data_IF_454808470824
#
_entry.id   IF_454808470824
#
_cell.length_a   1.000
_cell.length_b   1.000
_cell.length_c   1.000
_cell.angle_alpha   90.00
_cell.angle_beta   90.00
_cell.angle_gamma   90.00
#
_symmetry.space_group_name_H-M   'P 1'
#
loop_
_entity.id
_entity.type
_entity.pdbx_description
1 polymer ?
#
# COMPACT_ATOMS: atom_id res chain seq x y z
N UNK A 1 25.00 -25.98 49.42
CA UNK A 1 24.69 -25.12 48.50
C UNK A 1 25.05 -25.01 46.77
N UNK A 2 24.02 -26.46 46.21
CA UNK A 2 24.59 -26.69 44.88
C UNK A 2 23.18 -27.12 43.98
N UNK A 3 22.07 -26.36 44.58
CA UNK A 3 20.58 -27.28 44.16
C UNK A 3 19.64 -26.01 43.29
N UNK A 4 20.23 -24.72 43.35
CA UNK A 4 19.60 -23.50 43.13
C UNK A 4 19.89 -22.38 42.50
N UNK A 5 20.78 -23.40 41.38
CA UNK A 5 21.54 -22.15 39.86
C UNK A 5 20.78 -22.64 38.87
N UNK A 6 20.13 -23.84 38.47
CA UNK A 6 19.84 -24.49 37.27
C UNK A 6 17.79 -24.49 36.97
N UNK A 7 17.69 -23.53 38.01
CA UNK A 7 16.00 -23.24 37.89
C UNK A 7 15.81 -21.83 37.04
N UNK A 8 16.33 -20.89 37.15
CA UNK A 8 16.64 -19.72 36.51
C UNK A 8 16.83 -19.71 34.86
N UNK A 9 17.40 -20.83 33.92
CA UNK A 9 17.43 -20.44 32.84
C UNK A 9 16.33 -21.33 31.68
N UNK A 10 15.56 -21.71 32.59
CA UNK A 10 14.39 -22.47 32.14
C UNK A 10 12.70 -21.86 31.72
N UNK A 11 12.76 -20.65 31.90
CA UNK A 11 11.37 -19.81 32.15
C UNK A 11 11.18 -18.48 31.33
N UNK A 12 12.53 -18.33 30.72
CA UNK A 12 12.63 -16.86 29.65
C UNK A 12 12.47 -17.45 28.34
N UNK A 13 11.54 -18.34 27.88
CA UNK A 13 11.54 -18.91 26.36
C UNK A 13 10.02 -18.22 26.75
N UNK A 14 9.48 -17.72 26.83
CA UNK A 14 8.24 -17.40 26.69
C UNK A 14 8.24 -16.16 25.74
N UNK A 15 7.93 -16.11 24.29
CA UNK A 15 7.82 -15.28 23.54
C UNK A 15 8.40 -14.14 23.24
N UNK A 16 9.60 -14.69 22.52
CA UNK A 16 10.32 -14.08 21.75
C UNK A 16 9.83 -13.81 20.43
N UNK A 17 9.67 -12.76 19.56
CA UNK A 17 9.32 -12.74 18.07
C UNK A 17 10.32 -13.21 17.91
N UNK A 18 9.97 -14.80 16.76
CA UNK A 18 10.60 -15.18 15.98
C UNK A 18 11.30 -13.76 14.98
N UNK A 19 12.65 -13.65 15.59
CA UNK A 19 13.64 -13.08 14.49
C UNK A 19 13.56 -13.71 12.79
N UNK A 20 13.60 -12.72 12.02
CA UNK A 20 13.17 -12.74 10.61
C UNK A 20 14.35 -13.99 10.72
N UNK A 21 14.12 -15.17 9.34
CA UNK A 21 15.59 -15.73 9.22
C UNK A 21 16.66 -15.37 8.28
N UNK A 22 15.81 -13.92 7.92
CA UNK A 22 16.51 -13.23 6.87
C UNK A 22 16.21 -11.86 6.03
N UNK A 23 16.80 -11.47 5.25
CA UNK A 23 15.93 -10.55 4.63
C UNK A 23 16.21 -10.02 3.08
N UNK A 24 15.60 -10.06 2.64
CA UNK A 24 15.16 -9.16 0.44
C UNK A 24 15.24 -7.80 1.00
N UNK A 25 16.26 -7.30 0.28
CA UNK A 25 16.34 -5.97 0.12
C UNK A 25 16.33 -5.29 -0.81
N UNK A 26 15.50 -4.40 -1.09
CA UNK A 26 14.87 -3.70 -2.49
C UNK A 26 15.87 -2.22 -2.02
N UNK A 27 16.55 -1.61 -2.73
CA UNK A 27 17.60 -0.39 -2.39
C UNK A 27 16.89 0.36 -3.27
N UNK A 28 17.51 2.18 -3.29
CA UNK A 28 17.54 3.11 -4.37
C UNK A 28 15.32 2.90 -4.73
N UNK A 29 14.86 2.68 -3.85
CA UNK A 29 13.06 2.70 -4.18
C UNK A 29 13.07 4.10 -4.70
N UNK A 30 12.41 4.60 -5.95
CA UNK A 30 11.53 5.25 -6.02
C UNK A 30 11.03 6.72 -5.14
N UNK A 31 11.00 7.55 -5.47
CA UNK A 31 9.93 8.61 -4.40
C UNK A 31 8.77 8.66 -5.00
N UNK A 32 8.37 7.91 -6.04
CA UNK A 32 7.15 7.70 -6.43
C UNK A 32 6.78 6.95 -7.66
N UNK A 33 5.60 6.45 -7.81
CA UNK A 33 5.24 5.36 -8.41
C UNK A 33 5.40 5.80 -9.90
N UNK A 34 6.01 4.51 -10.60
CA UNK A 34 6.14 4.63 -11.98
C UNK A 34 4.81 4.28 -12.83
N UNK A 35 3.33 3.68 -12.34
CA UNK A 35 2.44 3.57 -12.70
C UNK A 35 1.33 3.33 -11.44
N UNK A 36 -0.13 3.30 -11.48
CA UNK A 36 -0.86 3.03 -10.77
C UNK A 36 -1.87 1.77 -11.96
N UNK A 37 -2.63 1.08 -11.08
CA UNK A 37 -3.48 -0.02 -11.20
C UNK A 37 -4.24 0.99 -12.06
N UNK A 38 -4.79 0.34 -13.75
CA UNK A 38 -6.21 0.97 -13.43
C UNK A 38 -7.27 -0.10 -14.25
N UNK A 39 -8.53 -0.33 -14.66
CA UNK A 39 -9.60 -0.96 -15.20
C UNK A 39 -10.36 -0.18 -15.99
N UNK A 40 -10.80 -0.33 -17.14
CA UNK A 40 -12.24 0.16 -18.17
C UNK A 40 -13.23 -0.76 -17.09
N UNK A 41 -14.05 0.90 -17.17
CA UNK A 41 -15.45 0.64 -16.53
C UNK A 41 -16.56 0.95 -17.31
N UNK A 42 -18.07 0.88 -17.23
CA UNK A 42 -19.22 0.99 -17.72
C UNK A 42 -20.20 0.88 -16.81
N UNK A 43 -21.44 1.59 -16.63
CA UNK A 43 -22.20 1.62 -15.71
C UNK A 43 -24.14 1.44 -16.69
N UNK A 44 -24.44 0.56 -15.79
CA UNK A 44 -25.63 0.11 -16.51
C UNK A 44 -26.64 0.77 -15.73
N UNK A 45 -28.12 0.69 -16.10
CA UNK A 45 -29.47 1.11 -15.26
C UNK A 45 -29.64 -0.54 -15.21
N UNK A 46 -30.84 -1.12 -14.20
CA UNK A 46 -31.18 -2.12 -13.69
C UNK A 46 -32.07 -2.51 -14.43
N UNK A 47 -33.35 -1.87 -15.03
CA UNK A 47 -34.09 -2.66 -15.60
C UNK A 47 -34.83 -1.52 -16.15
N UNK A 48 -34.89 -1.13 -17.83
CA UNK A 48 -33.59 -2.41 -18.62
C UNK A 48 -32.93 -2.08 -18.70
N UNK A 49 -31.84 -2.70 -19.11
CA UNK A 49 -30.72 -2.80 -18.72
C UNK A 49 -29.78 -2.21 -20.05
N UNK A 50 -29.24 -0.73 -19.78
CA UNK A 50 -28.85 0.04 -20.99
C UNK A 50 -27.53 1.18 -20.56
N UNK A 51 -26.44 1.00 -21.09
CA UNK A 51 -25.53 1.72 -20.52
C UNK A 51 -25.52 3.12 -20.39
N UNK A 52 -24.86 3.57 -19.41
CA UNK A 52 -24.66 5.27 -19.06
C UNK A 52 -23.63 5.77 -19.42
N UNK A 53 -22.39 4.61 -20.19
CA UNK A 53 -21.18 4.89 -20.04
C UNK A 53 -20.25 5.27 -18.52
N UNK A 54 -19.22 5.42 -18.32
CA UNK A 54 -18.74 6.51 -19.32
C UNK A 54 -17.92 6.13 -20.39
N UNK A 55 -17.91 6.31 -21.75
CA UNK A 55 -17.65 5.90 -23.49
C UNK A 55 -15.78 6.60 -23.06
N UNK A 56 -15.92 8.00 -23.05
CA UNK A 56 -14.56 8.18 -23.09
C UNK A 56 -14.03 8.16 -21.78
N UNK A 57 -14.32 8.66 -20.21
CA UNK A 57 -13.68 8.92 -19.18
C UNK A 57 -14.30 7.56 -18.51
N UNK A 58 -13.80 6.56 -19.02
CA UNK A 58 -13.71 4.82 -18.71
C UNK A 58 -12.67 3.89 -18.35
N UNK A 59 -11.43 4.70 -18.19
CA UNK A 59 -10.42 4.54 -17.03
C UNK A 59 -10.23 5.27 -15.69
N UNK A 60 -10.22 4.02 -15.00
CA UNK A 60 -10.37 4.42 -13.52
C UNK A 60 -9.37 4.17 -12.65
N UNK A 61 -8.60 4.51 -11.92
CA UNK A 61 -7.78 3.89 -11.08
C UNK A 61 -8.39 2.72 -9.77
N UNK A 62 -7.79 1.69 -9.88
CA UNK A 62 -8.16 0.73 -9.08
C UNK A 62 -7.20 1.13 -7.61
N UNK A 63 -7.92 0.89 -6.47
CA UNK A 63 -7.73 1.48 -5.01
C UNK A 63 -7.70 0.89 -4.47
N UNK A 64 -6.99 0.02 -3.73
CA UNK A 64 -7.08 -1.05 -2.74
C UNK A 64 -7.87 0.06 -1.33
N UNK A 65 -6.88 1.41 -1.39
CA UNK A 65 -7.24 2.50 -0.12
C UNK A 65 -8.51 3.16 0.09
N UNK A 66 -9.35 2.58 -1.33
CA UNK A 66 -10.89 3.16 -0.97
C UNK A 66 -11.87 2.10 -0.62
N UNK A 67 -12.59 2.47 0.07
CA UNK A 67 -13.74 1.85 0.44
C UNK A 67 -14.75 1.79 -0.35
N UNK A 68 -15.21 2.99 -1.28
CA UNK A 68 -16.03 2.59 -2.10
C UNK A 68 -15.67 2.91 -3.64
N UNK A 69 -16.87 3.71 -4.64
CA UNK A 69 -16.58 3.20 -5.44
C UNK A 69 -17.18 4.99 -6.31
N UNK A 70 -16.32 5.45 -7.00
CA UNK A 70 -15.95 6.85 -6.97
C UNK A 70 -16.04 7.48 -8.24
N UNK A 71 -16.94 8.06 -8.90
CA UNK A 71 -16.78 9.24 -10.01
C UNK A 71 -16.49 10.41 -10.17
N UNK A 72 -15.76 10.88 -11.35
CA UNK A 72 -15.12 12.25 -10.77
C UNK A 72 -15.42 12.76 -12.14
N UNK A 73 -15.68 14.21 -12.17
CA UNK A 73 -15.57 14.80 -13.67
C UNK A 73 -16.12 14.75 -14.86
N UNK A 74 -15.78 14.56 -15.71
CA UNK A 74 -16.18 14.14 -16.92
C UNK A 74 -16.79 12.93 -17.07
N UNK A 75 -16.69 11.71 -16.35
CA UNK A 75 -17.22 10.56 -16.15
C UNK A 75 -18.63 11.00 -15.62
N UNK A 76 -18.83 11.42 -14.92
CA UNK A 76 -19.87 11.73 -14.34
C UNK A 76 -21.04 12.83 -15.01
N UNK A 77 -20.37 14.01 -15.83
CA UNK A 77 -20.70 14.77 -17.29
C UNK A 77 -21.31 13.22 -18.09
N UNK A 78 -20.91 12.69 -19.04
CA UNK A 78 -20.91 11.58 -19.18
C UNK A 78 -22.46 10.92 -19.22
N UNK A 79 -22.14 9.80 -17.85
CA UNK A 79 -23.42 9.50 -17.25
C UNK A 79 -24.34 10.25 -17.06
N UNK A 80 -24.62 11.44 -16.41
CA UNK A 80 -25.28 12.58 -16.08
C UNK A 80 -26.17 12.70 -17.33
N UNK A 81 -25.62 12.88 -18.67
CA UNK A 81 -26.31 13.34 -19.71
C UNK A 81 -27.25 11.98 -20.46
N UNK A 82 -26.49 10.56 -19.90
CA UNK A 82 -26.98 9.65 -20.26
C UNK A 82 -28.47 8.73 -19.28
N UNK A 83 -28.72 9.60 -17.98
CA UNK A 83 -29.17 9.32 -16.91
C UNK A 83 -29.25 8.72 -16.04
N UNK A 84 -27.78 9.26 -15.53
CA UNK A 84 -27.58 8.74 -14.19
C UNK A 84 -27.88 9.30 -13.13
N UNK A 85 -28.66 8.78 -12.21
CA UNK A 85 -28.96 10.32 -11.12
C UNK A 85 -28.41 9.73 -9.60
N UNK A 86 -29.00 10.64 -8.98
CA UNK A 86 -28.54 10.58 -7.54
C UNK A 86 -29.61 10.93 -6.07
N UNK A 87 -29.39 9.95 -4.83
CA UNK A 87 -29.99 9.98 -4.34
C UNK A 87 -30.32 10.85 -2.83
N UNK A 88 -29.53 11.04 -2.58
CA UNK A 88 -29.10 11.71 -1.50
C UNK A 88 -26.88 12.35 -1.08
N UNK A 89 -26.07 12.40 -0.07
CA UNK A 89 -25.16 13.21 -0.21
C UNK A 89 -24.51 11.97 0.93
N UNK A 90 -23.14 11.93 0.42
CA UNK A 90 -22.10 11.02 1.78
C UNK A 90 -20.96 11.52 2.01
N UNK A 91 -20.08 11.82 3.17
CA UNK A 91 -19.23 12.31 3.25
C UNK A 91 -17.77 11.50 3.61
N UNK A 92 -17.33 11.69 2.31
CA UNK A 92 -16.18 10.46 2.34
C UNK A 92 -14.58 11.09 3.00
N UNK A 93 -14.08 10.36 3.99
CA UNK A 93 -13.02 10.71 4.47
C UNK A 93 -11.51 10.63 3.80
N UNK A 94 -10.56 10.93 3.24
CA UNK A 94 -9.32 11.14 2.54
C UNK A 94 -8.43 11.98 2.73
N UNK A 95 -6.95 12.47 2.10
CA UNK A 95 -5.96 13.13 2.01
C UNK A 95 -6.22 14.57 2.59
N UNK A 96 -7.17 15.36 2.26
CA UNK A 96 -7.55 16.51 2.72
C UNK A 96 -8.56 16.33 3.21
N UNK A 97 -8.80 15.23 4.18
CA UNK A 97 -10.26 15.63 5.17
C UNK A 97 -11.59 14.70 4.46
N UNK A 98 -12.63 15.24 5.19
CA UNK A 98 -13.82 14.94 4.44
C UNK A 98 -14.07 15.58 3.31
N UNK A 99 -15.07 15.25 2.36
CA UNK A 99 -15.70 16.13 0.75
C UNK A 99 -16.82 14.67 0.83
N UNK A 100 -17.48 15.80 0.63
CA UNK A 100 -18.90 15.48 0.22
C UNK A 100 -19.35 15.06 -1.21
N UNK A 101 -20.14 13.63 -1.73
CA UNK A 101 -20.32 13.10 -2.87
C UNK A 101 -21.53 12.90 -2.79
N UNK A 102 -22.42 12.93 -4.32
CA UNK A 102 -23.41 12.50 -4.17
C UNK A 102 -23.63 10.77 -4.30
N UNK A 103 -24.37 10.07 -3.38
CA UNK A 103 -24.78 8.60 -3.56
C UNK A 103 -25.84 8.20 -4.81
N UNK A 104 -25.32 7.69 -5.37
CA UNK A 104 -26.34 7.15 -6.94
C UNK A 104 -27.48 6.32 -6.53
N UNK A 105 -28.01 6.34 -7.42
CA UNK A 105 -29.28 5.48 -7.63
C UNK A 105 -28.52 3.95 -7.64
N UNK A 106 -29.13 2.93 -7.93
CA UNK A 106 -28.86 2.06 -8.14
C UNK A 106 -28.88 1.28 -9.56
N UNK A 107 -27.22 0.74 -9.53
CA UNK A 107 -26.89 0.55 -11.04
C UNK A 107 -26.04 -0.85 -11.17
N UNK A 108 -26.09 -1.71 -12.11
CA UNK A 108 -25.57 -2.17 -12.76
C UNK A 108 -23.77 -1.88 -12.93
N UNK A 109 -22.39 -1.90 -12.13
CA UNK A 109 -21.21 -1.32 -12.10
C UNK A 109 -20.38 -2.91 -12.97
N UNK A 110 -19.91 -2.20 -13.94
CA UNK A 110 -18.92 -3.69 -14.89
C UNK A 110 -17.81 -2.62 -14.94
N UNK A 111 -16.84 -3.88 -14.82
CA UNK A 111 -14.95 -3.37 -14.95
C UNK A 111 -14.37 -4.77 -15.56
N UNK A 112 -13.72 -4.16 -16.10
CA UNK A 112 -12.20 -4.94 -16.22
C UNK A 112 -10.99 -4.63 -16.61
N UNK A 113 -10.01 -5.88 -16.00
CA UNK A 113 -8.57 -5.29 -16.33
C UNK A 113 -8.06 -5.60 -17.71
N UNK A 114 -6.78 -5.68 -17.96
CA UNK A 114 -5.65 -5.68 -19.03
C UNK A 114 -6.33 -6.36 -20.07
N UNK A 115 -6.88 -7.61 -19.58
CA UNK A 115 -7.55 -8.97 -20.39
C UNK A 115 -8.95 -8.08 -21.12
N UNK A 116 -9.33 -7.65 -20.36
CA UNK A 116 -10.87 -6.82 -21.10
C UNK A 116 -11.68 -8.02 -20.57
N UNK A 117 -11.49 -8.95 -20.06
CA UNK A 117 -12.73 -9.58 -19.37
C UNK A 117 -13.57 -9.33 -18.23
N UNK A 118 -14.92 -9.09 -19.28
CA UNK A 118 -16.18 -7.94 -18.14
C UNK A 118 -16.16 -8.91 -16.87
N UNK A 119 -15.85 -8.26 -15.83
CA UNK A 119 -17.10 -8.31 -14.14
C UNK A 119 -18.10 -7.36 -14.20
N UNK A 120 -18.94 -7.98 -13.09
CA UNK A 120 -19.85 -7.26 -12.66
C UNK A 120 -20.76 -6.97 -11.22
N UNK A 121 -20.77 -6.08 -10.56
CA UNK A 121 -21.41 -5.62 -9.52
C UNK A 121 -22.95 -5.16 -10.00
N UNK A 122 -23.62 -6.36 -8.97
CA UNK A 122 -24.96 -5.52 -9.21
C UNK A 122 -25.62 -4.66 -8.55
N UNK A 123 -26.78 -3.97 -8.07
CA UNK A 123 -27.25 -3.23 -7.21
C UNK A 123 -26.33 -2.17 -6.60
N UNK A 124 -25.39 -1.86 -7.29
CA UNK A 124 -23.96 -0.54 -6.93
C UNK A 124 -24.50 0.45 -6.89
N UNK A 125 -24.40 1.39 -5.50
CA UNK A 125 -23.94 2.70 -5.54
C UNK A 125 -23.14 3.28 -5.21
N UNK A 126 -22.32 4.24 -6.22
CA UNK A 126 -21.39 5.07 -6.88
C UNK A 126 -21.39 6.17 -6.09
N UNK A 127 -19.83 6.62 -5.02
CA UNK A 127 -20.72 8.50 -5.10
C UNK A 127 -19.49 8.98 -6.68
N UNK A 128 -20.25 10.21 -6.66
CA UNK A 128 -19.98 10.69 -7.13
C UNK A 128 -19.87 12.58 -7.31
N UNK A 129 -18.89 13.07 -7.71
CA UNK A 129 -18.81 14.29 -7.75
C UNK A 129 -18.35 14.70 -9.14
N UNK A 130 -18.88 15.96 -9.80
CA UNK A 130 -18.25 16.57 -10.80
C UNK A 130 -17.33 17.52 -10.74
N UNK A 131 -16.70 17.78 -9.68
CA UNK A 131 -15.76 18.81 -9.78
C UNK A 131 -14.18 18.07 -8.59
N UNK A 132 -14.54 16.63 -8.49
CA UNK A 132 -13.39 15.66 -7.79
C UNK A 132 -12.22 15.64 -9.25
N UNK A 133 -11.37 15.50 -8.47
CA UNK A 133 -10.19 15.62 -10.01
C UNK A 133 -9.01 13.98 -8.88
N UNK A 134 -9.63 13.33 -9.95
CA UNK A 134 -8.28 12.19 -9.89
C UNK A 134 -7.05 11.81 -10.54
N UNK A 135 -6.31 12.94 -10.83
CA UNK A 135 -4.98 13.00 -11.05
C UNK A 135 -5.10 12.24 -12.99
N UNK A 136 -6.47 12.46 -13.40
CA UNK A 136 -6.79 12.25 -14.60
C UNK A 136 -7.34 10.89 -14.86
N UNK A 137 -7.89 9.99 -13.73
CA UNK A 137 -8.97 8.92 -13.90
C UNK A 137 -10.12 9.36 -14.16
N UNK A 138 -11.09 8.95 -14.67
CA UNK A 138 -12.62 9.02 -14.53
C UNK A 138 -12.83 8.73 -13.65
N UNK A 139 -12.21 7.79 -12.19
CA UNK A 139 -12.73 7.80 -11.20
C UNK A 139 -12.04 6.59 -10.48
N UNK A 140 -12.30 5.86 -8.84
CA UNK A 140 -11.87 5.46 -8.17
C UNK A 140 -12.70 4.15 -8.12
N UNK A 141 -12.00 3.23 -8.57
CA UNK A 141 -13.02 1.82 -8.69
C UNK A 141 -11.86 1.11 -7.37
N UNK A 142 -12.70 1.25 -6.03
CA UNK A 142 -12.22 0.21 -4.81
C UNK A 142 -12.23 -1.22 -3.90
N UNK A 143 -12.06 -1.40 -2.92
CA UNK A 143 -12.17 -2.61 -2.33
C UNK A 143 -13.88 -3.52 -2.91
N UNK A 144 -14.88 -2.47 -2.87
CA UNK A 144 -16.08 -3.34 -3.94
C UNK A 144 -15.91 -5.12 -5.27
N UNK A 145 -14.69 -3.83 -5.63
CA UNK A 145 -14.65 -4.47 -7.37
C UNK A 145 -13.54 -5.72 -6.96
N UNK A 146 -12.71 -5.80 -5.58
CA UNK A 146 -11.66 -6.77 -5.25
C UNK A 146 -12.22 -7.06 -4.16
N UNK A 147 -12.96 -7.50 -3.31
CA UNK A 147 -13.34 -8.39 -2.47
C UNK A 147 -13.90 -9.80 -3.10
N UNK A 148 -13.71 -10.92 -2.21
CA UNK A 148 -14.08 -12.19 -3.20
C UNK A 148 -13.50 -12.45 -4.19
N UNK A 149 -11.95 -12.18 -4.43
CA UNK A 149 -11.44 -12.94 -5.60
C UNK A 149 -10.15 -12.68 -5.29
N UNK A 150 -9.09 -13.04 -6.47
CA UNK A 150 -7.79 -12.37 -6.09
C UNK A 150 -7.60 -11.48 -7.15
N UNK A 151 -6.47 -10.13 -6.90
CA UNK A 151 -6.35 -9.27 -7.80
C UNK A 151 -4.54 -8.98 -8.09
N UNK A 152 -4.55 -9.71 -9.43
CA UNK A 152 -2.81 -9.31 -9.69
C UNK A 152 -2.97 -7.88 -10.48
N UNK A 153 -1.38 -7.54 -9.70
CA UNK A 153 -0.52 -6.77 -10.72
C UNK A 153 0.27 -7.26 -11.11
N UNK A 154 0.63 -6.89 -12.62
CA UNK A 154 1.45 -7.40 -13.23
C UNK A 154 2.56 -6.16 -13.50
N UNK A 155 3.53 -6.03 -13.41
CA UNK A 155 4.45 -5.18 -13.10
C UNK A 155 5.56 -5.56 -14.05
N UNK A 156 5.59 -6.21 -14.75
CA UNK A 156 6.51 -6.98 -15.72
C UNK A 156 6.56 -6.29 -16.99
N UNK A 157 4.42 -5.94 -17.21
CA UNK A 157 3.57 -4.97 -18.25
C UNK A 157 4.48 -4.24 -18.22
N UNK A 158 4.85 -3.21 -17.83
CA UNK A 158 5.62 -1.72 -17.65
C UNK A 158 7.13 -1.76 -18.43
N UNK A 159 7.68 -2.83 -18.63
CA UNK A 159 8.87 -2.70 -19.33
C UNK A 159 8.45 -3.96 -20.44
N UNK A 160 7.49 -3.94 -20.68
CA UNK A 160 6.73 -4.92 -22.15
C UNK A 160 7.13 -4.06 -23.59
N UNK A 161 8.06 -4.26 -24.74
CA UNK A 161 8.08 -3.32 -25.64
C UNK A 161 6.60 -3.06 -26.86
N UNK A 162 5.85 -2.48 -26.52
CA UNK A 162 4.71 -2.07 -27.05
C UNK A 162 4.78 -0.66 -27.30
N UNK A 163 3.91 -0.82 -28.55
CA UNK A 163 3.75 0.68 -29.10
C UNK A 163 2.83 1.55 -28.58
N UNK A 164 2.33 0.95 -27.79
CA UNK A 164 1.85 2.11 -26.50
C UNK A 164 2.20 2.29 -25.26
N UNK A 165 1.77 3.25 -24.41
CA UNK A 165 2.59 3.22 -23.81
C UNK A 165 2.43 1.94 -22.65
N UNK A 166 3.57 1.18 -21.76
CA UNK A 166 3.25 -0.06 -21.36
C UNK A 166 2.89 0.72 -20.25
N UNK A 167 1.34 -0.07 -19.62
CA UNK A 167 0.77 -0.22 -18.35
C UNK A 167 0.72 -1.55 -17.72
N UNK A 168 0.80 -1.05 -16.29
CA UNK A 168 0.72 -2.17 -15.21
C UNK A 168 -0.27 -3.00 -15.49
N UNK A 169 -0.45 -4.44 -15.68
CA UNK A 169 -1.46 -5.25 -16.05
C UNK A 169 -2.13 -5.50 -14.88
N UNK A 170 -3.39 -5.80 -15.35
CA UNK A 170 -4.62 -5.91 -13.95
C UNK A 170 -4.96 -6.78 -14.28
N UNK A 171 -5.09 -8.05 -13.59
CA UNK A 171 -6.26 -9.25 -13.45
C UNK A 171 -7.01 -9.67 -12.02
N UNK A 172 -8.15 -10.28 -12.31
CA UNK A 172 -9.22 -10.53 -11.64
C UNK A 172 -9.64 -12.46 -11.66
N UNK A 173 -9.17 -13.06 -10.78
CA UNK A 173 -8.76 -14.30 -10.93
C UNK A 173 -9.74 -14.69 -9.90
N UNK A 174 -10.51 -16.31 -9.71
CA UNK A 174 -11.16 -17.26 -8.88
C UNK A 174 -10.02 -17.96 -7.69
N UNK A 175 -8.98 -18.15 -8.02
CA UNK A 175 -7.83 -18.38 -7.57
C UNK A 175 -6.94 -18.13 -7.33
N UNK A 176 -5.35 -18.08 -6.68
CA UNK A 176 -4.30 -17.93 -6.69
C UNK A 176 -3.39 -18.25 -7.93
N UNK A 177 -2.79 -17.62 -8.86
CA UNK A 177 -1.99 -18.08 -9.73
C UNK A 177 -1.24 -18.88 -9.16
N UNK A 178 -0.18 -20.26 -9.39
CA UNK A 178 0.71 -21.16 -9.74
C UNK A 178 1.70 -19.73 -8.99
N UNK A 179 2.56 -20.13 -8.05
CA UNK A 179 3.95 -19.60 -7.68
C UNK A 179 5.19 -20.37 -8.17
N UNK A 180 5.78 -19.75 -7.87
CA UNK A 180 7.33 -20.58 -7.96
C UNK A 180 8.07 -19.97 -6.28
N UNK A 181 9.90 -20.25 -6.47
CA UNK A 181 10.04 -19.95 -5.24
C UNK A 181 10.62 -19.25 -4.59
N UNK A 182 10.02 -17.87 -5.29
CA UNK A 182 10.53 -16.08 -5.03
C UNK A 182 9.34 -15.74 -4.83
N UNK A 183 8.57 -16.40 -4.11
CA UNK A 183 7.12 -16.05 -3.53
C UNK A 183 6.71 -15.30 -2.18
N UNK A 184 7.04 -14.60 -1.74
CA UNK A 184 6.75 -14.35 -0.34
C UNK A 184 5.20 -13.98 -0.04
N UNK A 185 4.97 -14.01 1.55
CA UNK A 185 3.18 -14.06 1.79
C UNK A 185 3.24 -12.85 3.12
N UNK A 186 2.43 -11.38 2.56
CA UNK A 186 2.43 -11.02 4.06
C UNK A 186 0.59 -10.69 4.22
N UNK A 187 0.41 -11.00 5.56
CA UNK A 187 -0.45 -11.01 5.64
C UNK A 187 -1.38 -9.88 5.76
N UNK A 188 -2.22 -9.34 5.39
CA UNK A 188 -3.48 -8.36 5.58
C UNK A 188 -4.46 -8.91 6.99
N UNK A 189 -4.61 -7.49 7.21
CA UNK A 189 -5.86 -7.20 7.93
C UNK A 189 -7.02 -5.94 7.28
N UNK A 190 -8.37 -7.05 6.92
CA UNK A 190 -9.33 -5.93 6.29
C UNK A 190 -9.80 -4.93 7.65
N UNK A 191 -9.90 -3.50 7.52
CA UNK A 191 -10.26 -3.19 8.59
C UNK A 191 -11.82 -2.18 8.02
N UNK A 192 -12.76 -2.95 8.47
CA UNK A 192 -14.23 -2.29 8.20
C UNK A 192 -14.52 -1.02 8.86
N UNK A 193 -14.04 0.35 8.70
CA UNK A 193 -14.38 1.09 9.15
C UNK A 193 -16.21 1.45 8.89
N UNK A 194 -16.90 1.69 9.99
CA UNK A 194 -18.44 1.85 9.85
C UNK A 194 -18.53 3.02 8.96
N UNK A 195 -19.24 2.75 7.60
CA UNK A 195 -19.92 3.67 6.55
C UNK A 195 -20.84 4.76 6.97
N UNK A 196 -21.33 4.23 7.85
CA UNK A 196 -22.38 5.39 8.67
C UNK A 196 -21.85 6.42 9.23
N UNK A 197 -20.25 6.58 9.51
CA UNK A 197 -19.68 8.18 9.85
C UNK A 197 -19.76 8.84 9.02
N UNK A 198 -19.60 8.43 7.01
CA UNK A 198 -20.17 9.49 6.30
C UNK A 198 -21.63 9.22 6.14
N UNK A 199 -22.47 9.19 7.04
CA UNK A 199 -23.86 9.18 6.75
C UNK A 199 -24.24 10.93 7.13
N UNK A 200 -24.81 11.80 6.52
CA UNK A 200 -25.53 13.08 6.55
C UNK A 200 -26.47 13.06 7.43
N UNK A 201 -27.57 12.14 6.85
CA UNK A 201 -28.68 12.08 7.88
C UNK A 201 -28.71 10.73 8.26
N UNK A 202 -29.38 9.92 9.18
CA UNK A 202 -29.91 8.74 9.68
C UNK A 202 -30.53 7.99 8.51
N UNK A 203 -30.29 6.86 8.15
CA UNK A 203 -31.08 5.83 7.22
C UNK A 203 -31.16 6.34 5.79
N UNK A 204 -30.52 7.57 5.38
CA UNK A 204 -29.87 8.06 4.08
C UNK A 204 -28.89 6.47 3.50
N UNK A 205 -29.74 6.44 2.08
CA UNK A 205 -28.96 4.89 1.36
C UNK A 205 -27.26 5.47 1.28
N UNK A 206 -26.55 4.34 1.79
CA UNK A 206 -25.06 3.78 1.82
C UNK A 206 -24.42 4.17 0.28
N UNK A 207 -23.57 4.39 0.48
CA UNK A 207 -22.61 3.84 -0.83
C UNK A 207 -22.87 2.46 -1.04
N UNK A 208 -22.18 1.49 -1.92
CA UNK A 208 -21.30 0.41 -2.12
C UNK A 208 -19.92 0.38 -1.58
N UNK A 209 -19.85 -0.68 -0.27
CA UNK A 209 -18.18 -0.27 0.59
C UNK A 209 -18.05 -1.94 0.34
N UNK A 210 -16.65 -1.70 0.87
CA UNK A 210 -16.09 -2.86 1.58
C UNK A 210 -15.34 -2.57 2.23
N UNK A 211 -14.52 -3.57 3.57
CA UNK A 211 -12.95 -3.36 3.86
C UNK A 211 -12.28 -3.25 3.22
N UNK A 212 -11.15 -2.03 3.63
CA UNK A 212 -9.93 -1.76 3.20
C UNK A 212 -8.63 -2.95 3.70
N UNK A 213 -7.62 -2.89 3.10
CA UNK A 213 -6.30 -3.73 3.59
C UNK A 213 -5.22 -3.05 4.27
N UNK A 214 -4.96 -4.01 4.77
CA UNK A 214 -3.79 -3.39 6.53
C UNK A 214 -2.68 -4.41 6.33
N UNK A 215 -1.69 -3.56 6.52
CA UNK A 215 -0.74 -3.99 6.82
C UNK A 215 0.27 -3.90 7.72
N UNK A 216 1.25 -4.77 8.15
CA UNK A 216 2.10 -4.39 9.89
C UNK A 216 3.24 -3.80 8.77
N UNK A 217 3.77 -3.01 9.35
CA UNK A 217 4.60 -1.92 8.88
C UNK A 217 5.79 -1.47 10.10
N UNK A 218 7.00 -1.68 9.50
CA UNK A 218 8.19 -1.18 10.74
C UNK A 218 9.38 -0.69 10.16
N UNK A 219 9.05 0.83 10.33
CA UNK A 219 10.25 1.82 9.75
C UNK A 219 11.08 2.21 10.75
N UNK A 220 12.52 2.27 10.33
CA UNK A 220 13.81 2.79 10.56
C UNK A 220 13.89 3.96 10.42
N UNK A 221 14.81 4.21 11.06
CA UNK A 221 15.96 5.71 10.99
C UNK A 221 16.74 5.76 12.11
N UNK A 222 17.85 5.87 11.39
CA UNK A 222 19.50 6.20 12.63
C UNK A 222 19.30 5.48 13.99
N UNK A 223 18.72 3.99 14.01
CA UNK A 223 18.27 3.22 14.72
C UNK A 223 17.47 3.29 15.59
N UNK A 224 16.24 4.34 15.37
CA UNK A 224 15.28 4.42 16.28
C UNK A 224 14.00 3.67 15.06
N UNK A 225 12.91 2.94 15.72
CA UNK A 225 12.00 1.72 15.25
C UNK A 225 10.55 2.60 16.00
N UNK A 226 9.73 2.30 14.64
CA UNK A 226 8.48 2.39 14.75
C UNK A 226 7.49 1.39 13.97
N UNK A 227 6.63 0.74 14.72
CA UNK A 227 6.20 -0.34 14.32
C UNK A 227 4.63 0.22 13.79
N UNK A 228 3.92 0.05 12.61
CA UNK A 228 2.27 0.91 12.55
C UNK A 228 1.54 -0.08 11.57
N UNK A 229 0.33 0.07 11.46
CA UNK A 229 -0.68 -0.48 10.72
C UNK A 229 -1.16 0.63 9.70
N UNK A 230 -0.76 -0.12 8.59
CA UNK A 230 -0.69 0.95 6.75
C UNK A 230 -1.59 0.39 6.22
N UNK A 231 -2.60 1.62 5.63
CA UNK A 231 -3.27 0.84 4.11
C UNK A 231 -2.61 0.51 3.55
N UNK A 232 -3.02 -0.86 2.99
CA UNK A 232 -1.98 -0.88 1.43
C UNK A 232 -3.13 -0.01 0.41
N UNK A 233 -2.67 1.08 -0.22
CA UNK A 233 -2.74 1.84 -1.24
C UNK A 233 -2.78 1.76 -2.57
N UNK A 234 -3.22 1.07 -3.34
CA UNK A 234 -2.68 1.44 -4.82
C UNK A 234 -3.17 2.52 -5.20
N UNK A 235 -4.45 3.20 -4.66
CA UNK A 235 -4.75 4.52 -5.09
C UNK A 235 -3.55 5.35 -4.65
N UNK A 236 -2.69 5.57 -3.96
CA UNK A 236 -1.44 5.88 -3.43
C UNK A 236 0.00 6.26 -4.05
N UNK A 237 0.37 7.28 -4.68
CA UNK A 237 1.42 7.55 -5.65
C UNK A 237 3.04 7.59 -4.90
N UNK A 238 2.73 8.00 -3.44
CA UNK A 238 4.01 7.91 -2.60
C UNK A 238 3.13 7.45 -1.50
N UNK A 239 4.55 6.35 -0.45
CA UNK A 239 3.70 6.00 0.70
C UNK A 239 4.01 7.37 2.00
N UNK A 240 3.83 7.20 2.89
CA UNK A 240 2.75 8.48 3.93
C UNK A 240 3.00 7.48 5.48
N UNK A 241 3.54 8.40 6.30
CA UNK A 241 3.71 7.79 8.02
C UNK A 241 2.87 9.15 8.70
N UNK A 242 2.12 8.69 9.19
CA UNK A 242 1.73 9.59 10.69
C UNK A 242 2.96 10.70 11.19
N UNK A 243 2.40 11.70 11.32
CA UNK A 243 3.53 12.53 12.42
C UNK A 243 3.58 11.83 13.23
N UNK A 244 3.25 11.20 14.22
CA UNK A 244 3.71 10.45 15.40
C UNK A 244 4.54 9.32 15.11
N UNK A 245 4.40 8.68 14.18
CA UNK A 245 5.41 7.88 13.65
C UNK A 245 7.11 8.94 13.52
N UNK A 246 6.73 9.84 12.17
CA UNK A 246 7.62 10.38 11.74
C UNK A 246 8.47 11.31 13.18
N UNK A 247 8.00 11.93 14.22
CA UNK A 247 8.27 12.09 15.85
C UNK A 247 8.79 10.86 16.23
N UNK A 248 8.46 9.26 16.04
CA UNK A 248 8.81 8.66 16.60
C UNK A 248 10.31 8.06 16.42
N UNK A 249 10.49 8.03 15.10
CA UNK A 249 11.55 7.62 14.21
C UNK A 249 13.15 9.23 14.46
N UNK A 250 12.01 9.97 15.46
CA UNK A 250 13.41 11.04 15.38
C UNK A 250 14.11 12.18 13.57
N UNK A 251 12.74 11.98 13.24
CA UNK A 251 12.81 13.35 11.90
C UNK A 251 12.61 14.70 12.51
N UNK A 252 12.12 14.75 14.03
CA UNK A 252 12.06 16.26 14.20
C UNK A 252 13.43 16.38 15.29
N UNK A 253 14.34 16.87 14.70
CA UNK A 253 15.64 17.26 15.49
C UNK A 253 16.24 17.93 16.16
N UNK A 254 15.42 18.76 15.78
CA UNK A 254 14.93 20.05 16.81
C UNK A 254 14.03 20.08 18.00
N UNK A 255 12.90 19.21 18.27
CA UNK A 255 12.16 18.75 19.19
C UNK A 255 10.96 19.73 19.68
N UNK A 256 10.92 20.70 18.58
CA UNK A 256 9.58 21.25 18.42
C UNK A 256 8.24 20.59 17.70
N UNK A 257 8.22 19.22 17.66
CA UNK A 257 6.85 18.87 17.52
C UNK A 257 6.17 18.92 15.87
N UNK A 258 7.26 19.47 14.98
CA UNK A 258 6.83 20.41 14.09
C UNK A 258 7.74 19.85 12.63
N UNK A 259 7.52 19.76 11.39
CA UNK A 259 7.98 19.24 10.24
C UNK A 259 8.33 20.20 9.49
N UNK A 260 8.88 21.64 9.67
CA UNK A 260 8.56 22.39 8.64
C UNK A 260 9.90 23.32 7.91
N UNK A 261 11.07 22.51 8.93
CA UNK A 261 12.46 23.46 8.92
C UNK A 261 13.58 22.19 8.13
N UNK A 262 15.08 22.81 8.20
CA UNK A 262 15.63 21.95 7.56
C UNK A 262 15.63 20.28 7.38
N UNK A 263 14.58 20.04 8.10
CA UNK A 263 14.74 18.73 8.66
C UNK A 263 13.86 17.69 7.52
N UNK A 264 13.07 18.50 6.85
CA UNK A 264 12.46 18.20 5.52
C UNK A 264 13.00 17.90 4.27
N UNK A 265 13.00 16.71 3.63
CA UNK A 265 13.73 16.90 1.94
C UNK A 265 12.63 17.84 0.65
N UNK A 266 11.13 18.52 1.32
CA UNK A 266 10.75 19.17 0.81
C UNK A 266 9.21 19.33 0.74
N UNK A 267 8.32 19.88 0.49
CA UNK A 267 6.96 19.70 0.76
C UNK A 267 6.06 19.54 -0.80
N UNK A 268 5.25 18.73 -0.92
CA UNK A 268 4.34 18.49 -2.01
C UNK A 268 2.67 18.51 -1.91
N UNK A 269 1.95 19.18 -3.19
CA UNK A 269 0.52 18.84 -2.75
C UNK A 269 0.18 17.63 -3.06
N UNK A 270 -0.33 16.92 -2.28
CA UNK A 270 -1.40 15.27 -2.43
C UNK A 270 -2.87 16.05 -2.72
N UNK A 271 -3.49 15.19 -3.64
CA UNK A 271 -4.81 15.51 -4.27
C UNK A 271 -4.85 13.94 -3.79
N UNK A 272 -6.47 13.76 -3.28
CA UNK A 272 -7.43 12.84 -2.95
C UNK A 272 -8.83 12.94 -2.83
N UNK A 273 -9.62 11.80 -2.35
CA UNK A 273 -10.70 11.87 -2.35
C UNK A 273 -11.51 12.54 -1.40
N UNK A 274 -10.57 13.00 0.07
CA UNK A 274 -11.07 13.90 0.95
C UNK A 274 -10.34 15.67 -0.04
N UNK A 275 -9.39 15.87 -0.88
CA UNK A 275 -9.63 16.78 -1.38
C UNK A 275 -7.88 17.22 -1.46
N UNK A 276 -7.20 18.44 -1.53
CA UNK A 276 -5.64 18.71 -1.71
C UNK A 276 -5.09 19.41 -0.71
N UNK A 277 -4.21 18.73 -0.03
CA UNK A 277 -3.08 19.43 0.79
C UNK A 277 -1.95 19.67 1.07
N UNK A 278 -1.12 20.46 1.47
CA UNK A 278 0.80 20.28 1.35
C UNK A 278 1.13 19.56 2.44
N UNK A 279 1.86 18.21 2.19
CA UNK A 279 2.68 17.67 3.38
C UNK A 279 3.99 17.96 3.20
N UNK A 280 4.57 17.51 4.74
CA UNK A 280 6.24 17.48 4.64
C UNK A 280 6.57 15.80 3.53
N UNK A 281 8.07 15.78 3.33
CA UNK A 281 8.54 14.38 2.75
C UNK A 281 9.88 14.67 3.83
N UNK A 282 9.91 13.44 4.42
CA UNK A 282 10.80 13.12 5.52
C UNK A 282 11.77 12.17 4.77
N UNK A 283 13.39 12.29 5.07
CA UNK A 283 14.17 10.81 4.87
C UNK A 283 14.02 9.69 6.19
N UNK A 284 13.85 8.37 5.53
CA UNK A 284 13.75 7.50 6.32
C UNK A 284 14.29 6.03 5.83
N UNK A 285 15.51 5.68 6.66
CA UNK A 285 16.50 4.84 6.22
C UNK A 285 15.58 3.03 5.27
N UNK A 286 14.58 2.74 6.15
CA UNK A 286 13.88 1.36 5.65
C UNK A 286 12.47 1.23 6.20
N UNK A 287 11.83 0.78 5.61
CA UNK A 287 10.44 0.20 6.04
C UNK A 287 10.36 -1.65 5.08
N UNK A 288 9.88 -2.40 6.77
CA UNK A 288 9.91 -3.60 6.57
C UNK A 288 8.56 -3.81 6.70
N UNK A 289 8.06 -5.34 6.03
CA UNK A 289 7.64 -6.29 6.20
C UNK A 289 7.73 -7.45 6.27
N UNK A 290 7.20 -8.21 7.40
CA UNK A 290 7.33 -9.59 7.97
C UNK A 290 6.37 -10.33 6.91
N UNK A 291 7.25 -11.31 6.08
CA UNK A 291 6.52 -12.66 5.42
C UNK A 291 5.82 -13.62 6.96
N UNK A 292 5.00 -14.37 6.33
CA UNK A 292 4.43 -15.77 6.63
C UNK A 292 6.22 -16.91 6.80
N UNK A 293 7.14 -16.74 6.08
CA UNK A 293 8.15 -17.30 5.22
C UNK A 293 9.38 -17.20 6.40
N UNK A 294 8.67 -15.84 6.99
CA UNK A 294 9.91 -15.58 8.42
C UNK A 294 11.13 -14.66 7.65
N UNK A 295 10.82 -14.21 6.53
CA UNK A 295 12.01 -13.65 5.25
C UNK A 295 11.58 -12.12 5.46
N UNK A 296 12.12 -10.76 6.31
CA UNK A 296 11.22 -9.49 5.69
C UNK A 296 11.67 -8.90 4.30
N UNK A 297 10.98 -8.23 3.98
CA UNK A 297 11.09 -7.54 2.73
C UNK A 297 11.34 -5.92 3.42
N UNK A 298 12.95 -5.64 3.16
CA UNK A 298 13.06 -4.13 3.27
C UNK A 298 13.04 -3.32 2.14
N UNK A 299 12.63 -2.46 2.08
CA UNK A 299 12.69 -1.53 1.55
C UNK A 299 13.48 0.00 2.27
N UNK A 300 14.64 0.25 1.29
CA UNK A 300 15.62 1.28 2.19
C UNK A 300 15.55 2.62 1.11
N UNK A 301 16.28 3.63 1.57
CA UNK A 301 16.87 5.08 1.78
C UNK A 301 15.27 6.01 1.28
N UNK A 302 14.14 6.12 1.96
CA UNK A 302 13.21 6.35 1.38
C UNK A 302 12.65 7.46 1.46
N UNK A 303 11.99 8.84 0.87
CA UNK A 303 11.53 10.18 0.95
C UNK A 303 9.78 9.24 1.37
N UNK A 304 9.30 9.77 2.30
CA UNK A 304 8.32 9.29 3.03
C UNK A 304 7.14 10.81 3.15
N UNK A 305 6.19 10.70 2.53
CA UNK A 305 5.33 11.90 3.05
C UNK A 305 4.85 11.84 4.37
N UNK A 306 4.66 12.82 5.15
CA UNK A 306 3.73 12.65 6.38
C UNK A 306 2.51 13.40 6.75
N UNK A 307 1.63 12.74 6.63
CA UNK A 307 0.39 13.35 7.05
C UNK A 307 -0.67 12.36 7.33
N UNK A 308 -1.54 13.14 8.85
CA UNK A 308 -2.50 12.44 9.19
C UNK A 308 -3.74 12.15 8.94
N UNK A 309 -4.17 11.38 8.92
CA UNK A 309 -5.20 10.70 7.96
C UNK A 309 -6.97 10.97 8.87
N UNK A 310 -5.97 9.65 9.80
CA UNK A 310 -7.00 9.20 10.92
C UNK A 310 -6.05 8.42 11.91
N UNK A 311 -6.74 8.72 13.48
CA UNK A 311 -6.06 8.24 14.63
C UNK A 311 -5.63 6.73 14.54
N UNK A 312 -6.29 6.28 13.64
CA UNK A 312 -5.81 4.69 13.90
C UNK A 312 -5.01 4.12 12.37
N UNK A 313 -4.58 5.19 11.50
CA UNK A 313 -3.79 5.05 10.13
C UNK A 313 -2.18 5.74 10.81
N UNK A 314 -1.26 4.53 10.62
CA UNK A 314 -0.07 4.62 11.00
C UNK A 314 0.65 5.50 10.31
N UNK A 315 0.05 4.84 8.83
CA UNK A 315 0.73 5.28 7.48
C UNK A 315 -0.17 4.62 6.09
N UNK A 316 0.19 5.28 4.94
CA UNK A 316 0.63 4.48 3.48
C UNK A 316 1.43 3.72 3.14
N UNK A 317 1.13 2.39 2.50
CA UNK A 317 2.05 1.50 1.97
C UNK A 317 1.30 1.78 0.65
N UNK A 318 2.07 2.61 -0.50
CA UNK A 318 1.67 2.85 -1.63
C UNK A 318 2.30 2.50 -2.75
N UNK A 319 1.67 2.96 -3.77
CA UNK A 319 1.78 1.74 -5.30
C UNK A 319 3.28 2.17 -5.66
N UNK A 320 4.17 3.39 -5.03
CA UNK A 320 6.22 3.78 -5.06
C UNK A 320 6.89 2.57 -4.25
N UNK A 321 6.35 1.76 -3.67
CA UNK A 321 7.06 0.39 -3.14
C UNK A 321 6.55 -0.59 -4.20
N UNK A 322 5.30 -0.50 -4.36
CA UNK A 322 4.96 -1.60 -5.15
C UNK A 322 5.31 -1.86 -6.88
N UNK A 323 6.04 -0.58 -7.52
CA UNK A 323 6.66 0.07 -8.93
C UNK A 323 7.79 0.07 -8.41
N UNK A 324 9.34 -0.16 -7.13
CA UNK A 324 10.12 0.01 -6.85
C UNK A 324 11.23 -0.60 -8.01
N UNK A 325 12.39 0.10 -8.49
CA UNK A 325 12.77 -0.10 -9.46
C UNK A 325 12.40 -0.10 -10.83
N UNK A 326 11.28 0.19 -11.47
CA UNK A 326 10.86 0.16 -12.45
C UNK A 326 11.18 1.27 -13.76
N UNK A 327 11.66 2.53 -12.47
CA UNK A 327 11.29 4.07 -13.22
C UNK A 327 12.68 3.89 -14.67
N UNK A 328 13.82 3.15 -14.13
CA UNK A 328 14.83 3.59 -15.54
C UNK A 328 13.87 2.30 -16.75
N UNK A 329 13.82 1.14 -16.16
CA UNK A 329 13.30 0.52 -17.22
C UNK A 329 12.24 0.80 -18.12
N UNK A 330 11.36 1.14 -17.40
CA UNK A 330 9.98 1.73 -18.07
C UNK A 330 10.23 2.86 -18.76
N UNK A 331 11.39 4.24 -18.65
CA UNK A 331 11.91 5.27 -19.53
C UNK A 331 12.72 4.64 -20.68
N UNK A 332 13.14 3.35 -20.69
CA UNK A 332 14.42 3.15 -21.56
C UNK A 332 12.89 2.51 -22.54
N UNK A 333 12.10 1.27 -22.02
CA UNK A 333 11.24 1.57 -22.89
C UNK A 333 10.20 2.37 -23.57
N UNK A 334 10.02 2.99 -22.88
CA UNK A 334 9.05 4.11 -23.68
C UNK A 334 10.19 4.46 -24.63
N UNK A 335 12.00 5.13 -24.80
CA UNK A 335 12.29 5.43 -25.86
C UNK A 335 12.82 4.23 -26.65
N UNK A 336 12.04 3.43 -27.11
CA UNK A 336 12.72 1.77 -27.80
C UNK A 336 13.65 1.45 -27.76
N UNK A 337 14.24 1.29 -26.27
CA UNK A 337 15.14 0.38 -25.53
C UNK A 337 14.54 -0.79 -25.01
N UNK A 338 15.52 -1.40 -24.76
CA UNK A 338 15.34 -2.18 -23.80
C UNK A 338 15.11 -1.82 -22.53
N UNK A 339 13.55 -2.55 -21.88
CA UNK A 339 13.76 -1.71 -20.36
C UNK A 339 13.92 -3.22 -19.60
N UNK A 340 15.09 -2.65 -18.06
CA UNK A 340 15.10 -4.04 -17.52
C UNK A 340 13.88 -3.93 -16.22
N UNK A 341 13.74 -5.47 -15.90
CA UNK A 341 12.55 -5.59 -14.74
C UNK A 341 12.95 -4.49 -13.42
N UNK A 342 12.14 -4.23 -12.19
CA UNK A 342 12.18 -3.59 -10.84
C UNK A 342 11.61 -4.56 -10.08
N UNK A 343 12.29 -4.78 -8.91
CA UNK A 343 12.24 -5.95 -8.05
C UNK A 343 11.04 -6.90 -7.85
N UNK A 344 9.74 -6.59 -8.42
CA UNK A 344 8.89 -7.22 -7.62
C UNK A 344 8.49 -7.57 -9.48
N UNK A 345 7.98 -8.92 -9.63
CA UNK A 345 7.14 -9.20 -11.10
C UNK A 345 6.06 -9.32 -11.07
N UNK A 346 5.31 -9.37 -10.08
CA UNK A 346 3.67 -9.40 -9.78
C UNK A 346 3.32 -9.51 -8.31
N UNK A 347 2.47 -8.52 -8.05
CA UNK A 347 1.91 -8.80 -6.80
C UNK A 347 -0.01 -9.55 -7.09
N UNK A 348 -0.22 -10.47 -6.11
CA UNK A 348 -1.80 -10.49 -5.76
C UNK A 348 -2.33 -10.13 -4.79
N UNK A 349 -3.37 -9.39 -4.53
CA UNK A 349 -4.33 -9.27 -3.71
C UNK A 349 -5.15 -10.80 -3.37
N UNK A 350 -4.94 -11.68 -2.41
CA UNK A 350 -5.81 -12.33 -2.28
C UNK A 350 -6.90 -12.25 -1.24
N UNK A 351 -8.13 -11.75 -1.57
CA UNK A 351 -9.18 -11.38 -0.70
C UNK A 351 -9.89 -12.48 -1.12
N UNK A 352 -10.16 -13.59 -1.09
CA UNK A 352 -11.41 -15.11 -1.47
C UNK A 352 -11.79 -15.23 -0.05
N UNK A 353 -11.49 -14.85 1.09
CA UNK A 353 -11.74 -14.56 2.68
C UNK A 353 -12.31 -13.42 2.88
N UNK A 354 -12.22 -12.39 2.36
CA UNK A 354 -12.48 -11.26 2.73
C UNK A 354 -13.74 -10.88 4.27
N UNK A 355 -14.39 -11.92 4.05
CA UNK A 355 -15.81 -12.28 5.20
C UNK A 355 -15.47 -12.24 6.55
N UNK A 356 -14.16 -12.81 6.50
CA UNK A 356 -12.93 -13.28 8.04
C UNK A 356 -12.87 -12.29 8.11
N UNK A 357 -12.48 -10.70 7.78
CA UNK A 357 -11.73 -9.84 7.76
C UNK A 357 -10.33 -9.96 7.74
N UNK A 358 -9.84 -10.87 7.22
CA UNK A 358 -8.52 -11.63 6.70
C UNK A 358 -8.13 -11.31 5.20
N UNK A 359 -7.15 -11.29 4.84
CA UNK A 359 -6.41 -11.21 3.25
C UNK A 359 -5.14 -11.80 3.47
N UNK A 360 -4.07 -11.77 2.29
CA UNK A 360 -3.44 -11.71 2.17
C UNK A 360 -2.31 -11.11 0.74
N UNK A 361 -1.32 -10.31 1.07
CA UNK A 361 -0.49 -9.69 -0.15
C UNK A 361 0.61 -10.61 -0.27
N UNK A 362 0.65 -11.44 -1.54
CA UNK A 362 1.46 -12.48 -2.20
C UNK A 362 2.62 -11.71 -3.31
N UNK A 363 3.64 -11.60 -3.07
CA UNK A 363 4.65 -10.92 -3.72
C UNK A 363 5.45 -11.95 -4.68
N UNK A 364 5.14 -11.75 -5.77
CA UNK A 364 6.27 -12.54 -6.56
C UNK A 364 7.65 -11.44 -6.86
N UNK A 365 8.66 -12.11 -6.20
CA UNK A 365 9.81 -10.83 -6.12
C UNK A 365 10.71 -11.82 -7.95
N UNK A 366 11.08 -10.40 -8.00
CA UNK A 366 11.69 -10.75 -9.67
C UNK A 366 13.27 -11.67 -8.92
N UNK A 367 13.66 -12.88 -9.50
CA UNK A 367 14.99 -13.74 -9.29
C UNK A 367 16.09 -12.74 -8.95
N UNK A 368 16.29 -12.10 -9.54
CA UNK A 368 17.65 -11.13 -9.73
C UNK A 368 17.87 -10.50 -7.95
N UNK A 369 16.59 -10.30 -7.71
CA UNK A 369 16.87 -9.50 -6.40
C UNK A 369 16.20 -10.34 -5.41
N UNK A 370 16.10 -11.59 -4.94
CA UNK A 370 15.61 -12.48 -4.60
C UNK A 370 16.89 -13.32 -3.81
N UNK A 371 17.87 -12.20 -3.03
CA UNK A 371 18.72 -13.02 -2.32
C UNK A 371 18.59 -12.10 -0.54
N UNK A 372 18.19 -13.56 -0.09
CA UNK A 372 18.39 -13.32 1.20
C UNK A 372 19.22 -12.92 2.24
N UNK A 373 19.96 -11.89 2.62
CA UNK A 373 20.88 -11.83 3.59
C UNK A 373 20.27 -12.09 5.09
N UNK A 374 21.28 -12.77 5.91
CA UNK A 374 20.87 -12.59 7.00
C UNK A 374 20.84 -11.34 7.84
N UNK A 375 19.81 -11.60 8.62
CA UNK A 375 20.03 -10.20 9.34
C UNK A 375 21.04 -10.07 10.35
N UNK A 376 21.82 -9.02 10.31
CA UNK A 376 23.30 -8.76 10.96
C UNK A 376 23.09 -8.82 12.27
N UNK A 377 23.07 -10.13 12.91
CA UNK A 377 23.19 -10.95 14.55
C UNK A 377 23.42 -10.10 15.26
N UNK A 378 23.21 -8.90 16.35
CA UNK A 378 24.13 -8.51 17.42
C UNK A 378 24.55 -9.29 18.20
N UNK A 379 24.69 -10.78 17.86
CA UNK A 379 25.95 -11.84 17.84
C UNK A 379 27.21 -11.36 17.93
N UNK A 380 27.51 -10.97 16.89
CA UNK A 380 29.11 -10.52 16.60
C UNK A 380 29.23 -9.30 17.89
N UNK A 381 28.35 -8.78 18.19
CA UNK A 381 29.01 -7.17 19.08
C UNK A 381 29.35 -8.27 20.62
N UNK A 382 28.17 -9.71 20.77
CA UNK A 382 29.06 -10.23 22.20
C UNK A 382 30.31 -11.02 22.33
N UNK A 383 30.50 -11.38 20.84
CA UNK A 383 31.77 -11.96 20.74
C UNK A 383 32.92 -10.89 20.91
N UNK A 384 32.91 -9.76 20.34
CA UNK A 384 33.59 -8.77 20.68
C UNK A 384 34.17 -8.58 22.13
N UNK A 385 32.57 -8.24 22.81
CA UNK A 385 32.85 -8.19 24.14
C UNK A 385 33.07 -9.13 25.08
N UNK A 386 33.14 -10.40 25.02
CA UNK A 386 33.98 -11.84 25.51
C UNK A 386 35.29 -11.44 25.48
N UNK A 387 35.85 -11.50 24.42
CA UNK A 387 37.16 -11.22 23.80
C UNK A 387 38.42 -10.17 24.43
N UNK A 388 37.66 -8.84 24.42
CA UNK A 388 38.01 -7.99 25.30
C UNK A 388 37.70 -8.23 27.19
N UNK A 389 36.89 -8.93 27.53
CA UNK A 389 37.10 -8.99 29.23
C UNK A 389 38.17 -10.11 29.19
N UNK A 390 38.79 -11.08 28.46
CA UNK A 390 39.80 -12.25 28.38
C UNK A 390 40.53 -11.18 28.52
N UNK A 391 41.04 -10.35 27.65
CA UNK A 391 42.56 -10.22 27.31
C UNK A 391 42.73 -9.04 27.94
N UNK A 392 41.67 -8.78 29.10
CA UNK A 392 42.20 -7.77 30.29
C UNK A 392 42.74 -8.36 31.56
N UNK A 393 42.72 -9.77 32.13
CA UNK A 393 42.72 -10.58 32.64
C UNK A 393 44.48 -11.31 32.50
N UNK A 394 45.07 -10.83 31.93
CA UNK A 394 46.74 -11.25 32.32
C UNK A 394 47.33 -10.65 33.33
N UNK A 395 47.65 -11.12 35.08
CA UNK A 395 48.77 -10.52 35.72
C UNK A 395 49.84 -10.16 35.32
N UNK A 396 49.95 -8.63 35.53
CA UNK A 396 51.96 -8.54 35.26
C UNK A 396 52.78 -9.31 36.47
N UNK A 397 53.37 -10.39 35.79
CA UNK A 397 54.33 -10.70 36.68
C UNK A 397 55.62 -9.88 37.00
N UNK A 398 55.74 -9.51 37.80
CA UNK A 398 56.82 -8.45 38.30
C UNK A 398 58.12 -9.69 38.69
N UNK A 399 59.23 -9.12 38.19
CA UNK A 399 60.27 -9.36 38.21
C UNK A 399 61.11 -9.73 39.52
N UNK A 400 61.59 -10.98 39.69
CA UNK A 400 62.73 -11.16 40.60
C UNK A 400 63.51 -12.08 39.97
#
# INVERSE_FOLDING_TARGET
MRKLLLAVLVVLAVCAPAFPAGEVIFNNVEGMAVDQPRVAVEVYTLNPEHSLGPDISNFWLLDTGAQGILAAGSAVEEMSAAGYTTVNQFAELGAGGSTYYDVSALYQFDFAGTSGQRNALGDTRLLSSETANFGGFGGIVGMPAMVNRVTTLDMTAMVNPSLEMPYMGVAFDQSLPDGDAHRYNVPITLWDHPVSAGQINPGDELPTYAPIPFVDVTARNDGNNAGGSYILDTGAQMSMISTETALALGCDTNNNGVLDDDEILGQTAISGAGGTVYVPIVAVDQLRLTTVEGVDIVFENLGLLVLDIHPEIDGIFGSDLLTAGYLEGAFNTLMGLPGEKGFLDAVHFDFLNSSSGTGMMVLDINSAYDVVVPEPTTMAMLGFSIAFAFCRRLPARRRQ
#
